data_IF_099144372134
#
_entry.id   IF_099144372134
#
_cell.length_a   1.000
_cell.length_b   1.000
_cell.length_c   1.000
_cell.angle_alpha   90.00
_cell.angle_beta   90.00
_cell.angle_gamma   90.00
#
_symmetry.space_group_name_H-M   'P 1'
#
loop_
_entity.id
_entity.type
_entity.pdbx_description
1 polymer ?
#
# COMPACT_ATOMS: atom_id res chain seq x y z
N UNK A 1 18.63 -8.11 3.75
CA UNK A 1 18.18 -7.10 5.42
C UNK A 1 16.69 -8.66 5.30
N UNK A 2 16.30 -7.98 6.89
CA UNK A 2 15.67 -9.06 7.58
C UNK A 2 13.93 -8.94 7.05
N UNK A 3 13.19 -9.97 7.09
CA UNK A 3 11.82 -10.10 6.77
C UNK A 3 10.95 -8.41 7.06
N UNK A 4 11.05 -8.08 8.50
CA UNK A 4 10.43 -7.03 9.23
C UNK A 4 10.76 -5.96 7.85
N UNK A 5 12.36 -5.14 7.56
CA UNK A 5 12.84 -4.03 7.20
C UNK A 5 11.95 -4.57 5.91
N UNK A 6 12.44 -5.57 5.44
CA UNK A 6 11.39 -5.63 3.89
C UNK A 6 9.94 -5.09 3.55
N UNK A 7 9.39 -5.61 5.16
CA UNK A 7 7.88 -5.12 4.82
C UNK A 7 7.42 -4.19 5.07
N UNK A 8 8.25 -3.28 5.97
CA UNK A 8 8.13 -1.73 6.04
C UNK A 8 8.54 -1.28 5.04
N UNK A 9 9.61 -1.41 3.90
CA UNK A 9 10.36 -0.88 3.44
C UNK A 9 8.71 -0.55 1.73
N UNK A 10 8.09 -2.14 1.85
CA UNK A 10 7.17 -2.09 1.22
C UNK A 10 6.03 -0.79 1.06
N UNK A 11 5.67 0.19 2.03
CA UNK A 11 5.22 1.24 2.24
C UNK A 11 5.70 2.58 1.53
N UNK A 12 7.18 2.67 1.83
CA UNK A 12 7.77 4.04 2.09
C UNK A 12 7.27 4.55 0.81
N UNK A 13 7.40 4.30 -0.47
CA UNK A 13 7.58 5.53 -1.46
C UNK A 13 7.53 4.33 -2.73
N UNK A 14 7.13 4.12 -3.72
CA UNK A 14 7.00 2.99 -4.81
C UNK A 14 8.71 2.78 -5.32
N UNK A 15 9.61 3.64 -4.92
CA UNK A 15 11.08 2.98 -4.43
C UNK A 15 11.28 2.53 -3.49
N UNK A 16 10.51 2.07 -2.60
CA UNK A 16 10.88 1.66 -1.46
C UNK A 16 10.00 0.12 -1.74
N UNK A 17 8.98 0.18 -2.46
CA UNK A 17 8.47 -0.74 -2.75
C UNK A 17 8.99 -1.76 -3.98
N UNK A 18 9.93 -0.92 -5.24
CA UNK A 18 10.94 -1.90 -6.06
C UNK A 18 11.81 -2.42 -4.74
N UNK A 19 12.46 -1.42 -3.99
CA UNK A 19 13.58 -2.32 -3.58
C UNK A 19 13.34 -3.11 -2.45
N UNK A 20 12.03 -2.93 -2.04
CA UNK A 20 11.44 -4.27 -0.98
C UNK A 20 11.35 -5.76 -2.01
N UNK A 21 10.55 -5.40 -3.32
CA UNK A 21 10.15 -6.14 -3.90
C UNK A 21 11.58 -6.91 -4.82
N UNK A 22 12.12 -6.28 -5.14
CA UNK A 22 13.42 -6.45 -6.07
C UNK A 22 14.81 -7.79 -4.40
N UNK A 23 14.55 -7.15 -3.84
CA UNK A 23 15.39 -7.73 -2.93
C UNK A 23 14.34 -8.94 -2.17
N UNK A 24 12.94 -9.11 -2.01
CA UNK A 24 12.22 -10.44 -1.40
C UNK A 24 12.18 -11.02 -2.78
N UNK A 25 12.31 -10.89 -4.05
CA UNK A 25 12.31 -12.12 -5.32
C UNK A 25 14.52 -12.66 -5.48
N UNK A 26 15.27 -12.14 -4.50
CA UNK A 26 16.26 -12.44 -4.61
C UNK A 26 16.86 -13.66 -3.29
N UNK A 27 15.71 -13.59 -2.14
CA UNK A 27 15.65 -14.57 -1.09
C UNK A 27 15.56 -15.75 -1.62
N UNK A 28 16.56 -16.81 -0.88
CA UNK A 28 16.45 -18.24 -0.89
C UNK A 28 14.83 -18.86 -0.97
N UNK A 29 14.38 -18.28 0.19
CA UNK A 29 13.58 -18.76 0.99
C UNK A 29 12.61 -17.55 0.65
N UNK A 30 11.19 -17.57 0.21
CA UNK A 30 10.36 -16.41 0.21
C UNK A 30 9.21 -16.33 1.66
N UNK A 31 9.36 -15.35 2.60
CA UNK A 31 8.79 -15.42 3.86
C UNK A 31 7.23 -14.70 3.29
N UNK A 32 6.11 -15.24 4.31
CA UNK A 32 4.58 -14.69 3.77
C UNK A 32 4.54 -13.23 4.51
N UNK A 33 5.79 -13.17 5.33
CA UNK A 33 5.16 -11.41 6.07
C UNK A 33 5.39 -10.26 5.02
N UNK A 34 6.47 -10.71 4.22
CA UNK A 34 7.15 -9.80 3.26
C UNK A 34 6.11 -9.76 1.99
N UNK A 35 5.72 -10.72 1.72
CA UNK A 35 4.94 -11.32 0.47
C UNK A 35 3.37 -10.72 0.94
N UNK A 36 2.49 -10.97 1.97
CA UNK A 36 1.53 -10.11 2.42
C UNK A 36 1.57 -8.42 2.28
N UNK A 37 3.21 -7.64 2.56
CA UNK A 37 2.77 -6.50 2.87
C UNK A 37 3.22 -6.08 1.40
N UNK A 38 4.02 -6.18 0.79
CA UNK A 38 4.49 -6.13 -0.68
C UNK A 38 2.69 -5.91 -1.36
N UNK A 39 1.86 -7.03 -1.04
CA UNK A 39 0.82 -6.93 -2.11
C UNK A 39 -0.40 -6.19 -1.17
N UNK A 40 -0.19 -5.57 0.23
CA UNK A 40 -0.78 -4.55 0.72
C UNK A 40 -0.79 -3.53 0.58
N UNK A 41 0.89 -2.98 0.49
CA UNK A 41 1.55 -1.69 0.31
C UNK A 41 0.94 -1.29 -1.52
N UNK A 42 1.17 -2.34 -2.24
CA UNK A 42 0.85 -2.29 -3.99
C UNK A 42 -0.83 -1.32 -3.94
N UNK A 43 -1.64 -2.48 -3.44
CA UNK A 43 -2.58 -2.10 -2.97
C UNK A 43 -3.17 -0.38 -2.90
N UNK A 44 -2.84 -0.08 -1.58
CA UNK A 44 -2.76 1.10 -1.27
C UNK A 44 -2.58 1.97 -1.85
N UNK A 45 -1.43 1.70 -2.56
CA UNK A 45 -0.73 3.11 -3.65
C UNK A 45 -1.49 2.68 -4.66
N UNK A 46 -1.90 2.44 -5.22
CA UNK A 46 -2.95 2.13 -6.59
C UNK A 46 -4.01 2.77 -6.40
N UNK A 47 -4.84 2.26 -4.82
CA UNK A 47 -5.81 2.65 -4.98
C UNK A 47 -5.67 4.23 -4.41
N UNK A 48 -5.06 4.59 -3.87
CA UNK A 48 -3.95 6.04 -3.69
C UNK A 48 -4.20 7.32 -5.07
N UNK A 49 -3.32 6.54 -6.19
CA UNK A 49 -3.57 7.13 -7.40
C UNK A 49 -4.93 7.10 -8.30
N UNK A 50 -5.55 6.03 -7.64
CA UNK A 50 -7.07 6.41 -8.34
C UNK A 50 -8.24 7.35 -7.60
N UNK A 51 -7.90 7.25 -6.59
CA UNK A 51 -8.47 8.13 -5.83
C UNK A 51 -7.96 10.11 -5.92
N UNK A 52 -6.89 10.00 -6.25
CA UNK A 52 -5.79 11.23 -6.57
C UNK A 52 -6.57 11.74 -8.02
N UNK A 53 -6.66 10.74 -8.65
CA UNK A 53 -6.66 11.38 -10.29
C UNK A 53 -8.69 11.45 -10.31
N UNK A 54 -8.96 10.47 -9.96
CA UNK A 54 -10.64 10.88 -9.22
C UNK A 54 -11.30 12.50 -8.83
N UNK A 55 -10.19 12.76 -8.19
CA UNK A 55 -10.59 14.05 -7.27
C UNK A 55 -10.62 14.84 -8.11
N UNK A 56 -9.18 14.63 -9.03
CA UNK A 56 -8.52 15.71 -9.67
C UNK A 56 -9.65 16.33 -11.12
N UNK A 57 -9.80 15.00 -11.57
CA UNK A 57 -11.04 15.43 -12.33
C UNK A 57 -11.90 15.94 -11.88
N UNK A 58 -12.92 15.28 -10.74
CA UNK A 58 -14.04 16.29 -10.13
C UNK A 58 -13.85 17.61 -9.55
N UNK A 59 -12.24 18.15 -9.40
CA UNK A 59 -12.50 19.46 -9.19
C UNK A 59 -12.01 20.07 -10.11
N UNK A 60 -11.48 19.70 -11.04
CA UNK A 60 -11.58 20.57 -12.84
C UNK A 60 -13.08 20.89 -13.12
N UNK A 61 -14.26 20.54 -12.86
CA UNK A 61 -15.93 19.87 -13.04
C UNK A 61 -16.51 21.22 -12.01
N UNK A 62 -16.61 20.95 -10.76
CA UNK A 62 -16.88 21.63 -9.82
C UNK A 62 -15.83 21.46 -8.22
N UNK A 63 -14.95 22.71 -9.07
CA UNK A 63 -14.05 23.09 -7.32
C UNK A 63 -14.50 23.02 -6.42
N UNK A 64 -15.47 24.12 -6.00
CA UNK A 64 -16.48 24.46 -4.58
C UNK A 64 -16.66 22.54 -4.00
N UNK A 65 -16.22 21.40 -4.48
CA UNK A 65 -16.40 20.32 -3.72
C UNK A 65 -14.92 19.62 -3.42
N UNK A 66 -13.88 20.32 -4.49
CA UNK A 66 -12.33 20.17 -3.98
C UNK A 66 -11.82 20.29 -2.85
N UNK A 67 -12.61 21.02 -2.15
CA UNK A 67 -11.69 21.02 -0.74
C UNK A 67 -12.51 20.04 0.24
N UNK A 68 -13.63 19.59 0.38
CA UNK A 68 -14.13 19.06 0.83
C UNK A 68 -13.84 17.54 0.77
N UNK A 69 -13.94 16.72 -0.50
CA UNK A 69 -13.41 15.97 -1.45
C UNK A 69 -11.47 15.51 -1.00
N UNK A 70 -10.77 16.74 -0.78
CA UNK A 70 -9.56 15.98 -0.05
C UNK A 70 -9.26 15.64 0.87
N UNK A 71 -10.40 15.55 1.60
CA UNK A 71 -10.38 14.61 3.15
C UNK A 71 -10.28 13.18 2.87
N UNK A 72 -10.59 12.83 1.91
CA UNK A 72 -10.45 11.03 1.05
C UNK A 72 -9.09 10.77 1.12
N UNK A 73 -8.20 12.01 0.57
CA UNK A 73 -6.52 11.42 0.88
C UNK A 73 -6.29 11.18 2.27
N UNK A 74 -6.78 11.91 3.44
CA UNK A 74 -6.34 11.35 4.73
C UNK A 74 -6.96 10.13 5.02
N UNK A 75 -8.35 9.47 4.70
CA UNK A 75 -8.33 7.90 4.54
C UNK A 75 -7.24 6.91 3.77
N UNK A 76 -6.82 7.34 2.67
CA UNK A 76 -5.50 6.26 2.11
C UNK A 76 -4.45 6.65 2.94
N UNK A 77 -4.14 7.91 3.63
CA UNK A 77 -2.81 7.95 4.80
C UNK A 77 -2.82 7.26 5.77
N UNK A 78 -3.94 6.89 6.06
CA UNK A 78 -5.08 5.71 7.99
C UNK A 78 -4.26 4.73 7.29
N UNK A 79 -4.83 4.50 6.49
CA UNK A 79 -4.89 2.78 5.62
C UNK A 79 -3.41 2.62 5.74
N UNK A 80 -2.86 3.41 5.01
CA UNK A 80 -1.37 3.27 4.71
C UNK A 80 -0.35 3.36 5.98
N UNK A 81 -0.35 4.46 6.99
CA UNK A 81 0.40 4.33 8.25
C UNK A 81 -0.02 2.93 9.07
N UNK A 82 -1.57 2.19 8.99
CA UNK A 82 -1.72 0.64 9.45
C UNK A 82 -1.15 0.02 9.04
N UNK A 83 -0.59 -0.22 7.70
CA UNK A 83 -0.32 -1.30 6.83
C UNK A 83 0.85 -1.25 7.32
N UNK A 84 2.00 -0.11 7.68
CA UNK A 84 3.54 0.41 8.26
C UNK A 84 3.49 -0.50 9.76
N UNK A 85 2.39 -0.08 10.79
CA UNK A 85 2.26 -0.96 12.04
C UNK A 85 2.38 -2.30 11.99
N UNK A 86 1.45 -2.56 11.22
CA UNK A 86 1.32 -4.23 10.91
C UNK A 86 2.38 -5.03 10.39
N UNK A 87 3.20 -4.14 9.69
CA UNK A 87 4.56 -4.91 9.27
C UNK A 87 5.62 -4.64 10.66
N UNK A 88 5.29 -3.57 11.25
CA UNK A 88 6.15 -3.15 12.16
C UNK A 88 6.34 -4.16 13.26
N UNK A 89 4.93 -4.53 13.62
CA UNK A 89 4.53 -5.72 14.60
C UNK A 89 4.29 -7.56 13.75
N UNK A 90 5.45 -7.62 12.95
CA UNK A 90 4.93 -8.46 11.86
C UNK A 90 3.60 -9.20 11.91
N UNK A 91 2.37 -8.89 11.92
CA UNK A 91 1.34 -9.21 11.84
C UNK A 91 0.51 -9.04 10.45
N UNK A 92 0.28 -10.01 9.64
CA UNK A 92 -0.37 -10.15 8.62
C UNK A 92 -1.77 -9.58 8.36
N UNK A 93 -2.15 -9.02 8.87
CA UNK A 93 -3.46 -8.51 9.17
C UNK A 93 -3.80 -7.21 7.99
N UNK A 94 -4.65 -7.57 7.50
CA UNK A 94 -5.02 -6.18 5.97
C UNK A 94 -5.70 -5.10 6.83
N UNK A 95 -5.05 -4.35 5.76
CA UNK A 95 -6.12 -2.92 6.62
C UNK A 95 -7.30 -2.69 6.20
N UNK A 96 -8.19 -2.04 7.41
CA UNK A 96 -9.45 -2.58 6.99
C UNK A 96 -9.87 -1.43 5.68
N UNK A 97 -11.58 -2.21 5.36
CA UNK A 97 -12.65 -2.28 4.53
C UNK A 97 -11.90 -2.72 3.21
N UNK A 98 -10.61 -2.30 2.72
CA UNK A 98 -9.87 -2.57 1.49
C UNK A 98 -8.81 -3.53 1.00
N UNK A 99 -8.02 -3.86 2.67
CA UNK A 99 -6.88 -4.50 2.64
C UNK A 99 -7.26 -5.78 1.93
N UNK A 100 -8.51 -6.65 2.08
CA UNK A 100 -8.80 -8.20 1.72
C UNK A 100 -8.60 -8.26 0.13
N UNK A 101 -9.12 -7.09 -0.08
CA UNK A 101 -9.19 -6.70 -2.07
C UNK A 101 -7.60 -7.09 -2.58
N UNK A 102 -6.87 -6.91 -1.75
CA UNK A 102 -5.19 -6.88 -2.35
C UNK A 102 -4.42 -8.21 -1.80
N UNK A 103 -5.02 -8.99 -1.15
CA UNK A 103 -4.55 -10.39 -0.63
C UNK A 103 -4.32 -11.46 -1.94
N UNK A 104 -5.40 -11.16 -2.38
CA UNK A 104 -5.30 -12.44 -3.82
C UNK A 104 -5.18 -11.27 -5.15
N UNK A 105 -4.34 -10.46 -5.20
CA UNK A 105 -4.00 -10.07 -6.14
C UNK A 105 -2.77 -9.41 -6.18
N UNK A 106 -2.10 -9.31 -7.76
CA UNK A 106 -0.68 -9.28 -7.98
C UNK A 106 -0.02 -10.92 -8.29
N UNK A 107 -0.14 -11.66 -8.76
CA UNK A 107 0.17 -12.85 -8.82
C UNK A 107 1.68 -13.03 -9.25
N UNK A 108 2.36 -12.26 -9.52
CA UNK A 108 3.89 -12.26 -10.07
C UNK A 108 4.43 -11.77 -8.71
N UNK A 109 3.85 -11.28 -7.40
CA UNK A 109 4.43 -11.54 -5.86
C UNK A 109 4.13 -13.19 -5.40
N UNK A 110 5.05 -13.63 -5.53
CA UNK A 110 5.12 -14.83 -5.27
C UNK A 110 6.09 -15.35 -3.98
#
# INVERSE_FOLDING_TARGET
>A
MNKKTLSIISYITIIGWVIAYVNYNKLTVKDSLTRFHLKQGLGIAILGIIISVALTIIAAVVPTLASILSLVNLVVLVLWIMGIINANNEQEIPVPVVGKLFTDKFDFIK
#
